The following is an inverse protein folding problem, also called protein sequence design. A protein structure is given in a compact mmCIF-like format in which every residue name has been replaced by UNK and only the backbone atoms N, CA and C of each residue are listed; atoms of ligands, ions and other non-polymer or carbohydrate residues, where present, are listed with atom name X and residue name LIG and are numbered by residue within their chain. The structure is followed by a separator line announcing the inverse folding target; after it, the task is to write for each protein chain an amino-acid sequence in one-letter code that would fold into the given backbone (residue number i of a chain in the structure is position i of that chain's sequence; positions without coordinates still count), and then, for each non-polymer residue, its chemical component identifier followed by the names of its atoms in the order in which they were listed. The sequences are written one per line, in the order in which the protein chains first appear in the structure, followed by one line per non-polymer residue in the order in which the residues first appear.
data_IF_582015158740
#
_entry.id   IF_582015158740
#
_cell.length_a   1.000
_cell.length_b   1.000
_cell.length_c   1.000
_cell.angle_alpha   90.00
_cell.angle_beta   90.00
_cell.angle_gamma   90.00
#
_symmetry.space_group_name_H-M   'P 1'
#
loop_
_entity.id
_entity.type
_entity.pdbx_description
1 polymer ?
#
# COMPACT_ATOMS: atom_id res chain seq x y z
N UNK A 1 -8.45 28.87 58.56
CA UNK A 1 -9.23 28.55 57.38
C UNK A 1 -8.66 29.24 55.46
N UNK A 2 -8.04 30.96 56.11
CA UNK A 2 -6.99 31.74 54.90
C UNK A 2 -5.80 30.58 54.69
N UNK A 3 -4.64 30.38 55.60
CA UNK A 3 -3.96 29.62 55.04
C UNK A 3 -3.95 27.91 53.74
N UNK A 4 -4.85 27.69 54.67
CA UNK A 4 -5.16 26.50 54.00
C UNK A 4 -5.93 26.45 52.52
N UNK A 5 -6.29 27.43 52.33
CA UNK A 5 -7.35 27.61 51.03
C UNK A 5 -5.94 28.91 50.13
N UNK A 6 -4.99 29.08 50.64
CA UNK A 6 -4.02 29.33 49.68
C UNK A 6 -2.98 28.56 49.76
N UNK A 7 -2.66 27.32 49.80
CA UNK A 7 -2.25 25.99 49.48
C UNK A 7 -2.92 25.61 48.69
N UNK A 8 -3.95 25.34 48.61
CA UNK A 8 -4.90 24.47 47.78
C UNK A 8 -4.77 25.30 46.08
N UNK A 9 -4.96 26.91 46.40
CA UNK A 9 -4.65 27.67 45.03
C UNK A 9 -3.37 27.64 44.66
N UNK A 10 -2.41 27.52 45.39
CA UNK A 10 -0.97 27.89 45.17
C UNK A 10 -0.93 26.03 44.33
N UNK A 11 -1.50 25.01 44.72
CA UNK A 11 -1.49 24.03 44.19
C UNK A 11 -2.00 23.98 43.09
N UNK A 12 -3.39 24.32 42.81
CA UNK A 12 -3.58 24.33 41.53
C UNK A 12 -3.25 25.22 40.28
N UNK A 13 -2.50 26.01 40.39
CA UNK A 13 -1.55 26.80 40.15
C UNK A 13 -0.68 26.20 39.65
N UNK A 14 0.34 25.19 39.99
CA UNK A 14 1.22 24.72 39.76
C UNK A 14 0.65 23.22 38.75
N UNK A 15 -0.21 22.99 38.60
CA UNK A 15 -0.59 21.91 38.02
C UNK A 15 -1.13 22.51 36.94
N UNK A 16 -1.62 23.65 36.10
CA UNK A 16 -2.12 24.39 35.35
C UNK A 16 -1.08 24.92 34.48
N UNK A 17 0.50 25.47 35.54
CA UNK A 17 2.07 25.79 34.27
C UNK A 17 2.04 24.14 34.27
N UNK A 18 2.21 23.29 34.81
CA UNK A 18 3.11 21.50 34.04
C UNK A 18 2.20 21.24 32.68
N UNK A 19 0.41 21.59 32.94
CA UNK A 19 -0.14 20.93 31.80
C UNK A 19 0.31 21.56 30.05
N UNK A 20 1.31 22.02 30.04
CA UNK A 20 1.74 22.60 28.68
C UNK A 20 3.15 21.82 28.23
N UNK A 21 3.17 20.61 28.59
CA UNK A 21 4.30 19.97 27.81
C UNK A 21 4.73 19.81 26.29
N UNK A 22 5.63 20.02 25.90
CA UNK A 22 6.33 19.86 24.80
C UNK A 22 5.38 18.47 23.70
N UNK A 23 5.80 17.82 24.82
CA UNK A 23 5.09 16.23 23.96
C UNK A 23 3.47 16.38 23.75
N UNK A 24 2.72 17.38 23.56
CA UNK A 24 1.91 17.60 23.25
C UNK A 24 1.26 18.11 21.92
N UNK A 25 2.10 18.56 21.41
CA UNK A 25 2.85 18.72 20.11
C UNK A 25 3.66 18.03 19.43
N UNK A 26 4.25 17.05 20.12
CA UNK A 26 4.94 15.45 18.95
C UNK A 26 3.99 14.19 19.13
N UNK A 27 3.46 14.52 18.00
CA UNK A 27 2.20 12.96 18.00
C UNK A 27 2.63 12.46 16.73
N UNK A 28 2.68 10.89 16.98
CA UNK A 28 3.42 9.95 15.60
C UNK A 28 1.52 10.20 15.03
N UNK A 29 2.10 9.93 13.38
CA UNK A 29 0.78 9.48 12.71
C UNK A 29 -0.07 8.44 13.02
N UNK A 30 -1.10 8.50 13.03
CA UNK A 30 -2.17 7.27 13.04
C UNK A 30 -2.39 6.38 11.46
N UNK A 31 -2.24 4.95 11.54
CA UNK A 31 -2.47 4.80 10.55
C UNK A 31 -1.07 4.76 9.77
N UNK A 32 0.07 5.53 9.63
CA UNK A 32 0.86 5.65 9.09
C UNK A 32 1.98 5.39 9.45
N UNK A 33 3.28 5.06 9.08
CA UNK A 33 4.30 4.39 9.38
C UNK A 33 5.87 5.82 9.39
N UNK A 34 5.89 6.24 10.61
CA UNK A 34 7.17 7.26 10.31
C UNK A 34 8.33 6.78 10.23
N UNK A 35 9.01 7.62 9.64
CA UNK A 35 10.50 7.44 9.16
C UNK A 35 11.54 7.03 10.02
N UNK A 36 11.06 7.04 11.97
CA UNK A 36 11.97 6.54 12.85
C UNK A 36 11.48 5.02 12.74
N UNK A 37 10.42 4.71 12.19
CA UNK A 37 10.13 3.15 12.54
C UNK A 37 10.95 2.47 11.33
N UNK A 38 10.71 3.43 9.90
CA UNK A 38 11.41 2.53 9.07
C UNK A 38 13.21 2.36 8.88
N UNK A 39 13.86 3.44 9.37
CA UNK A 39 15.33 2.95 9.16
C UNK A 39 15.69 2.68 10.21
N UNK A 40 15.58 1.19 10.10
CA UNK A 40 15.96 0.25 11.33
C UNK A 40 16.33 -1.18 10.29
N UNK A 41 16.96 -1.96 10.68
CA UNK A 41 16.82 -3.12 9.70
C UNK A 41 15.74 -3.70 9.55
N UNK A 42 14.81 -4.06 10.39
CA UNK A 42 13.23 -4.44 10.01
C UNK A 42 12.87 -3.78 9.43
N UNK A 43 12.94 -2.32 9.21
CA UNK A 43 12.00 -1.35 8.53
C UNK A 43 12.42 -1.39 6.91
N UNK A 44 14.06 -1.59 6.76
CA UNK A 44 14.20 -1.89 5.58
C UNK A 44 14.09 -3.09 4.62
N UNK A 45 14.06 -4.26 5.83
CA UNK A 45 13.59 -5.27 4.96
C UNK A 45 12.51 -5.23 4.42
N UNK A 46 11.83 -4.99 5.22
CA UNK A 46 10.31 -5.20 4.99
C UNK A 46 9.72 -3.95 3.61
N UNK A 47 10.40 -3.00 3.75
CA UNK A 47 10.42 -2.17 2.70
C UNK A 47 10.76 -2.61 1.13
N UNK A 48 11.88 -3.27 1.07
CA UNK A 48 12.15 -4.32 -0.22
C UNK A 48 11.55 -5.08 -0.19
N UNK A 49 10.83 -6.26 0.51
CA UNK A 49 9.93 -7.11 0.24
C UNK A 49 8.81 -6.08 0.10
N UNK A 50 7.73 -5.43 0.39
CA UNK A 50 6.91 -4.98 -0.06
C UNK A 50 7.13 -4.06 -1.77
N UNK A 51 8.46 -3.48 -1.87
CA UNK A 51 8.84 -3.06 -3.38
C UNK A 51 8.90 -4.23 -4.09
N UNK A 52 9.20 -5.61 -3.71
CA UNK A 52 9.26 -6.35 -4.94
C UNK A 52 7.93 -7.52 -5.04
N UNK A 53 7.13 -7.26 -4.08
CA UNK A 53 5.83 -8.47 -3.82
C UNK A 53 5.19 -7.89 -4.50
N UNK A 54 4.95 -6.78 -5.00
CA UNK A 54 4.03 -6.45 -5.93
C UNK A 54 4.46 -6.23 -7.71
N UNK A 55 5.95 -6.86 -8.09
CA UNK A 55 6.30 -6.93 -9.16
C UNK A 55 5.82 -8.64 -9.61
N UNK A 56 4.84 -9.17 -9.00
CA UNK A 56 4.05 -10.33 -9.68
C UNK A 56 3.19 -9.34 -10.01
N UNK A 57 2.31 -8.38 -10.18
CA UNK A 57 1.34 -7.59 -10.54
C UNK A 57 0.32 -7.90 -9.58
N UNK A 58 0.19 -8.89 -8.93
CA UNK A 58 -0.92 -9.31 -8.11
C UNK A 58 -1.04 -8.00 -6.90
N UNK A 59 -2.37 -7.54 -6.38
CA UNK A 59 -2.35 -6.67 -5.46
C UNK A 59 -3.38 -6.93 -4.63
N UNK A 60 -3.29 -7.05 -3.39
CA UNK A 60 -4.83 -7.73 -2.64
C UNK A 60 -5.40 -8.97 -2.90
N UNK A 61 -4.37 -10.08 -3.31
CA UNK A 61 -5.00 -11.36 -3.77
C UNK A 61 -5.74 -11.53 -4.96
N UNK A 62 -6.05 -10.28 -5.97
CA UNK A 62 -6.42 -10.57 -6.80
C UNK A 62 -4.92 -11.42 -8.02
N UNK A 63 -5.89 -12.70 -8.06
CA UNK A 63 -4.82 -14.11 -8.99
C UNK A 63 -5.62 -14.24 -10.22
N UNK A 64 -4.52 -14.43 -10.66
CA UNK A 64 -5.44 -14.70 -12.55
C UNK A 64 -5.31 -13.54 -13.50
N UNK A 65 -4.46 -12.24 -12.85
CA UNK A 65 -4.67 -10.82 -14.03
C UNK A 65 -3.52 -11.75 -15.18
N UNK A 66 -3.29 -12.33 -16.54
CA UNK A 66 -2.31 -12.37 -16.95
C UNK A 66 -2.10 -11.34 -17.46
N UNK A 67 -2.21 -10.04 -17.62
CA UNK A 67 -2.17 -8.87 -18.27
C UNK A 67 -1.56 -8.38 -17.37
N UNK A 68 -1.39 -8.33 -15.85
CA UNK A 68 -0.83 -7.72 -14.84
C UNK A 68 0.53 -7.59 -14.38
N UNK A 69 1.47 -8.49 -15.19
CA UNK A 69 2.89 -9.16 -15.13
C UNK A 69 3.80 -7.88 -15.90
N UNK A 70 4.89 -7.32 -14.95
CA UNK A 70 5.88 -6.66 -15.38
C UNK A 70 6.24 -6.95 -16.99
N UNK A 71 5.98 -7.90 -17.15
CA UNK A 71 6.83 -8.30 -18.19
C UNK A 71 5.94 -8.05 -19.53
N UNK A 72 4.54 -7.55 -18.99
CA UNK A 72 3.30 -7.56 -20.08
C UNK A 72 3.21 -8.19 -21.22
N UNK A 73 3.57 -9.57 -20.95
CA UNK A 73 3.88 -10.79 -22.25
C UNK A 73 2.87 -10.68 -22.92
N UNK A 74 1.51 -10.80 -22.47
CA UNK A 74 0.44 -10.67 -23.44
C UNK A 74 0.00 -9.54 -24.93
N UNK A 75 0.83 -8.23 -24.12
CA UNK A 75 0.52 -7.08 -24.90
C UNK A 75 1.53 -6.84 -25.56
N UNK A 76 3.02 -7.59 -25.00
CA UNK A 76 4.31 -7.24 -25.87
C UNK A 76 4.31 -8.43 -27.15
N UNK A 77 4.35 -9.76 -26.95
CA UNK A 77 4.34 -11.00 -27.42
C UNK A 77 3.70 -11.25 -28.12
N UNK A 78 2.04 -11.47 -27.53
CA UNK A 78 1.29 -11.92 -27.79
C UNK A 78 0.51 -10.96 -29.30
N UNK A 79 0.03 -9.99 -28.37
CA UNK A 79 -0.39 -8.90 -29.35
C UNK A 79 0.70 -8.30 -30.51
N UNK A 80 1.89 -8.89 -30.03
CA UNK A 80 3.47 -8.73 -31.42
C UNK A 80 3.06 -10.26 -32.23
N UNK A 81 2.73 -11.21 -32.09
CA UNK A 81 2.63 -12.11 -33.01
C UNK A 81 4.10 -12.86 -32.68
N UNK A 82 4.41 -12.41 -31.37
CA UNK A 82 6.15 -13.12 -31.46
C UNK A 82 5.86 -14.35 -30.54
N UNK A 83 4.82 -14.58 -29.36
CA UNK A 83 4.67 -15.62 -28.90
C UNK A 83 2.82 -16.22 -29.27
N UNK A 84 2.34 -17.37 -28.83
CA UNK A 84 1.01 -18.09 -28.64
C UNK A 84 0.81 -17.85 -27.07
N UNK A 85 -0.54 -17.96 -26.74
CA UNK A 85 -1.17 -17.92 -25.48
C UNK A 85 -0.36 -19.48 -25.19
N UNK A 86 -0.30 -20.41 -25.63
CA UNK A 86 0.05 -21.12 -25.49
C UNK A 86 -0.52 -22.74 -24.86
N UNK A 87 -2.09 -22.51 -24.51
CA UNK A 87 -2.45 -23.19 -23.43
C UNK A 87 -4.05 -23.63 -24.17
N UNK A 88 -5.04 -23.91 -24.30
CA UNK A 88 -6.37 -24.54 -25.18
C UNK A 88 -6.75 -23.33 -24.92
N UNK A 89 -7.40 -23.55 -26.24
CA UNK A 89 -8.45 -22.47 -27.26
C UNK A 89 -9.48 -22.11 -25.72
N UNK A 90 -10.57 -23.40 -25.05
CA UNK A 90 -11.88 -22.93 -24.20
C UNK A 90 -11.26 -22.40 -22.61
N UNK A 91 -9.92 -22.20 -22.29
CA UNK A 91 -9.31 -21.02 -21.20
C UNK A 91 -9.22 -19.62 -21.70
N UNK A 92 -9.47 -18.72 -21.16
CA UNK A 92 -8.87 -17.18 -20.87
C UNK A 92 -9.24 -17.06 -22.31
N UNK A 93 -10.81 -16.90 -22.63
CA UNK A 93 -11.01 -16.40 -23.97
C UNK A 93 -10.69 -14.50 -24.64
N UNK A 94 -10.48 -14.11 -23.21
CA UNK A 94 -9.71 -12.85 -23.79
C UNK A 94 -8.36 -12.96 -24.13
N UNK A 95 -7.60 -13.39 -24.04
CA UNK A 95 -6.38 -13.61 -24.55
C UNK A 95 -6.24 -13.96 -25.94
N UNK A 96 -7.30 -14.91 -26.24
CA UNK A 96 -7.29 -15.46 -27.76
C UNK A 96 -8.15 -14.37 -28.50
N UNK A 97 -8.73 -13.00 -27.98
CA UNK A 97 -9.46 -12.33 -28.73
C UNK A 97 -8.38 -10.85 -28.99
N UNK A 98 -7.08 -10.79 -27.62
CA UNK A 98 -5.84 -10.07 -27.76
C UNK A 98 -4.86 -10.55 -29.33
N UNK A 99 -4.66 -12.22 -28.72
CA UNK A 99 -3.89 -12.66 -30.21
C UNK A 99 -4.76 -12.98 -31.81
N UNK A 100 -6.40 -12.97 -31.53
CA UNK A 100 -6.48 -12.65 -32.81
C UNK A 100 -7.16 -11.47 -33.04
N UNK A 101 -6.33 -10.12 -32.67
CA UNK A 101 -6.84 -9.01 -32.69
C UNK A 101 -8.17 -8.59 -33.20
N UNK A 102 -8.83 -9.24 -32.15
CA UNK A 102 -10.62 -9.14 -32.46
C UNK A 102 -11.09 -7.90 -31.03
N UNK A 103 -11.41 -6.71 -31.64
CA UNK A 103 -11.90 -5.73 -30.54
C UNK A 103 -13.27 -6.07 -29.89
N UNK A 104 -13.10 -6.14 -28.68
CA UNK A 104 -14.46 -5.83 -27.93
C UNK A 104 -14.55 -5.26 -26.91
N UNK A 105 -15.61 -4.02 -27.28
CA UNK A 105 -16.13 -2.85 -26.75
C UNK A 105 -16.00 -3.30 -24.93
N UNK A 106 -17.16 -4.47 -24.54
CA UNK A 106 -17.40 -4.64 -23.28
C UNK A 106 -16.53 -5.71 -22.84
N UNK A 107 -15.11 -5.80 -23.11
CA UNK A 107 -14.12 -6.57 -22.35
C UNK A 107 -13.86 -5.69 -21.07
N UNK A 108 -14.36 -6.46 -20.00
CA UNK A 108 -14.61 -6.75 -18.37
C UNK A 108 -13.19 -7.10 -17.19
N UNK A 109 -12.63 -7.96 -18.77
CA UNK A 109 -11.57 -8.85 -17.74
C UNK A 109 -10.45 -8.35 -18.17
N UNK A 110 -9.52 -7.57 -18.29
CA UNK A 110 -8.19 -7.45 -18.42
C UNK A 110 -7.69 -6.51 -17.14
#
# INVERSE_FOLDING_TARGET
MKKRNIITVLGISLTLLASCGKSFLERDPQAELPESQIVNSKGIEASLIGAYGILNGNVNGTWGNYSSAPSQWLFGEVAGDNAHKGSEATDQPNMNMIEFHTPNSSNDNL
#
